data_IF_136981013826
#
_entry.id   IF_136981013826
#
_cell.length_a   1.000
_cell.length_b   1.000
_cell.length_c   1.000
_cell.angle_alpha   90.00
_cell.angle_beta   90.00
_cell.angle_gamma   90.00
#
_symmetry.space_group_name_H-M   'P 1'
#
loop_
_entity.id
_entity.type
_entity.pdbx_description
1 polymer ?
#
# COMPACT_ATOMS: atom_id res chain seq x y z
N UNK A 1 -31.33 10.82 8.62
CA UNK A 1 -32.36 9.77 8.40
C UNK A 1 -32.67 9.75 6.85
N UNK A 2 -31.88 8.53 6.63
CA UNK A 2 -32.21 8.10 5.15
C UNK A 2 -32.07 6.98 4.83
N UNK A 3 -33.53 6.48 4.94
CA UNK A 3 -33.98 4.22 5.10
C UNK A 3 -33.12 4.13 3.63
N UNK A 4 -32.41 2.99 3.55
CA UNK A 4 -31.77 2.20 2.65
C UNK A 4 -32.77 0.49 2.71
N UNK A 5 -33.91 0.89 1.98
CA UNK A 5 -34.45 -0.64 1.78
C UNK A 5 -34.17 -1.48 0.82
N UNK A 6 -33.92 -2.71 1.53
CA UNK A 6 -33.45 -4.23 0.35
C UNK A 6 -34.72 -4.36 -0.03
N UNK A 7 -35.26 -4.78 -1.25
CA UNK A 7 -36.66 -5.62 -2.06
C UNK A 7 -35.35 -7.42 -2.39
N UNK A 8 -36.22 -8.15 -1.39
CA UNK A 8 -36.32 -8.95 -1.66
C UNK A 8 -37.18 -9.40 -2.56
N UNK A 9 -36.48 -10.09 -3.87
CA UNK A 9 -37.20 -10.20 -5.01
C UNK A 9 -37.49 -12.61 -5.15
N UNK A 10 -38.45 -12.76 -4.87
CA UNK A 10 -38.29 -14.30 -5.04
C UNK A 10 -38.81 -14.96 -6.51
N UNK A 11 -37.80 -15.33 -7.37
CA UNK A 11 -37.97 -16.17 -8.77
C UNK A 11 -37.50 -17.53 -8.33
N UNK A 12 -38.32 -18.50 -9.14
CA UNK A 12 -38.56 -19.87 -8.94
C UNK A 12 -37.71 -20.17 -9.83
N UNK A 13 -37.03 -21.38 -9.65
CA UNK A 13 -36.94 -22.82 -10.77
C UNK A 13 -36.15 -22.54 -12.43
N UNK A 14 -35.16 -23.41 -12.39
CA UNK A 14 -34.98 -23.89 -13.51
C UNK A 14 -33.23 -24.66 -13.65
N UNK A 15 -33.42 -25.75 -14.29
CA UNK A 15 -32.52 -27.21 -14.29
C UNK A 15 -31.34 -27.01 -14.92
N UNK A 16 -29.78 -27.14 -15.12
CA UNK A 16 -29.04 -27.86 -15.42
C UNK A 16 -27.76 -27.01 -16.29
N UNK A 17 -26.82 -27.19 -16.09
CA UNK A 17 -25.53 -26.75 -16.56
C UNK A 17 -23.98 -26.34 -16.14
N UNK A 18 -23.24 -27.38 -15.72
CA UNK A 18 -22.00 -27.37 -15.28
C UNK A 18 -21.09 -26.58 -15.69
N UNK A 19 -20.17 -26.57 -14.88
CA UNK A 19 -18.32 -25.76 -15.44
C UNK A 19 -18.21 -24.35 -14.81
N UNK A 20 -17.73 -24.30 -14.01
CA UNK A 20 -16.22 -23.70 -13.99
C UNK A 20 -16.51 -22.29 -13.47
N UNK A 21 -15.42 -22.31 -12.04
CA UNK A 21 -14.73 -20.60 -11.80
C UNK A 21 -16.03 -20.01 -10.70
N UNK A 22 -16.01 -19.93 -9.31
CA UNK A 22 -16.40 -19.53 -8.67
C UNK A 22 -15.72 -18.17 -8.45
N UNK A 23 -16.13 -16.29 -8.65
CA UNK A 23 -15.90 -15.68 -8.34
C UNK A 23 -15.42 -15.69 -6.78
N UNK A 24 -14.23 -15.14 -6.09
CA UNK A 24 -14.39 -14.86 -4.77
C UNK A 24 -14.97 -13.88 -4.14
N UNK A 25 -15.94 -14.23 -3.71
CA UNK A 25 -17.10 -12.46 -3.05
C UNK A 25 -16.37 -12.82 -1.87
N UNK A 26 -16.14 -11.37 -1.18
CA UNK A 26 -16.04 -11.35 -0.06
C UNK A 26 -16.88 -10.97 0.53
N UNK A 27 -17.41 -11.76 1.36
CA UNK A 27 -18.88 -11.40 2.23
C UNK A 27 -17.95 -10.83 3.64
N UNK A 28 -18.21 -9.66 3.97
CA UNK A 28 -18.24 -8.45 4.66
C UNK A 28 -19.53 -9.29 6.13
N UNK A 29 -18.74 -9.40 7.03
CA UNK A 29 -19.92 -10.10 8.33
C UNK A 29 -20.35 -8.37 9.10
N UNK A 30 -21.22 -8.56 9.58
CA UNK A 30 -21.97 -7.41 9.79
C UNK A 30 -21.22 -6.91 10.97
N UNK A 31 -20.08 -7.02 11.56
CA UNK A 31 -19.07 -6.45 12.83
C UNK A 31 -18.04 -5.82 12.42
N UNK A 32 -17.71 -5.86 11.18
CA UNK A 32 -16.40 -5.33 10.23
C UNK A 32 -15.31 -5.87 11.06
N UNK A 33 -15.02 -6.70 11.60
CA UNK A 33 -13.53 -7.34 12.36
C UNK A 33 -13.26 -8.39 11.54
N UNK A 34 -11.89 -8.25 10.77
CA UNK A 34 -11.28 -8.86 10.18
C UNK A 34 -10.88 -10.05 11.12
N UNK A 35 -11.70 -10.96 10.95
CA UNK A 35 -10.89 -12.34 11.72
C UNK A 35 -9.89 -13.01 10.74
N UNK A 36 -8.08 -12.84 11.03
CA UNK A 36 -7.48 -13.19 10.58
C UNK A 36 -7.09 -14.54 11.18
N UNK A 37 -7.47 -15.46 10.21
CA UNK A 37 -7.48 -16.88 10.63
C UNK A 37 -5.92 -17.19 11.01
N UNK A 38 -5.56 -18.06 12.32
CA UNK A 38 -4.31 -18.24 13.13
C UNK A 38 -3.87 -19.43 12.09
N UNK A 39 -2.90 -18.89 11.24
CA UNK A 39 -2.21 -19.48 10.02
C UNK A 39 -0.71 -19.25 10.32
N UNK A 40 0.19 -20.15 10.95
CA UNK A 40 1.86 -20.09 11.33
C UNK A 40 2.17 -19.01 11.17
N UNK A 41 3.01 -18.36 12.30
CA UNK A 41 3.86 -16.83 11.82
C UNK A 41 5.20 -17.73 11.36
N UNK A 42 5.13 -18.03 9.82
CA UNK A 42 6.74 -17.79 9.03
C UNK A 42 6.68 -16.06 9.39
N UNK A 43 8.18 -16.16 9.84
CA UNK A 43 8.53 -14.81 9.83
C UNK A 43 8.96 -13.93 8.40
N UNK A 44 8.04 -13.08 7.95
CA UNK A 44 7.74 -12.37 7.33
C UNK A 44 8.99 -11.39 6.90
N UNK A 45 10.05 -12.24 6.77
CA UNK A 45 11.55 -11.39 6.26
C UNK A 45 11.45 -11.24 4.74
N UNK A 46 11.69 -9.86 4.79
CA UNK A 46 11.73 -9.14 3.60
C UNK A 46 11.95 -9.69 2.62
N UNK A 47 10.83 -10.19 1.49
CA UNK A 47 11.10 -10.77 0.67
C UNK A 47 12.02 -10.01 -0.29
N UNK A 48 13.26 -10.48 -0.41
CA UNK A 48 14.12 -9.85 -1.65
C UNK A 48 13.68 -10.29 -2.67
N UNK A 49 13.30 -9.23 -3.36
CA UNK A 49 12.93 -9.54 -5.32
C UNK A 49 14.42 -10.29 -5.59
N UNK A 50 14.05 -11.10 -5.83
CA UNK A 50 15.52 -11.97 -6.58
C UNK A 50 14.94 -11.14 -8.16
N UNK A 51 16.08 -10.87 -9.11
CA UNK A 51 15.78 -11.04 -10.21
C UNK A 51 15.26 -12.14 -11.37
N UNK A 52 15.23 -13.19 -11.02
CA UNK A 52 14.70 -14.15 -11.10
C UNK A 52 13.27 -14.37 -11.48
N UNK A 53 12.45 -13.45 -10.52
CA UNK A 53 10.94 -13.22 -10.31
C UNK A 53 10.52 -12.15 -11.39
N UNK A 54 11.67 -11.53 -12.00
CA UNK A 54 11.15 -10.73 -13.19
C UNK A 54 11.00 -11.45 -14.42
N UNK A 55 11.10 -12.71 -14.66
CA UNK A 55 11.28 -13.34 -15.80
C UNK A 55 9.29 -14.14 -16.31
N UNK A 56 8.54 -13.67 -15.31
CA UNK A 56 6.89 -14.01 -15.58
C UNK A 56 6.27 -12.85 -15.71
N UNK A 57 5.89 -12.62 -16.54
CA UNK A 57 4.77 -11.57 -16.94
C UNK A 57 3.66 -11.08 -15.38
N UNK A 58 3.53 -11.90 -14.35
CA UNK A 58 2.80 -11.27 -13.15
C UNK A 58 3.96 -10.26 -12.44
N UNK A 59 5.23 -10.50 -12.72
CA UNK A 59 6.13 -10.15 -12.12
C UNK A 59 6.61 -8.53 -12.47
N UNK A 60 5.69 -7.67 -13.34
CA UNK A 60 6.15 -6.59 -14.76
C UNK A 60 5.53 -5.74 -13.84
N UNK A 61 5.20 -5.12 -12.94
CA UNK A 61 4.58 -4.27 -12.67
C UNK A 61 4.82 -2.84 -13.61
N UNK A 62 3.63 -2.25 -13.83
CA UNK A 62 3.72 -1.09 -14.45
C UNK A 62 4.14 0.43 -13.25
N UNK A 63 4.98 1.01 -13.89
CA UNK A 63 5.17 2.36 -12.23
C UNK A 63 3.93 3.14 -13.21
N UNK A 64 3.17 4.15 -12.32
CA UNK A 64 2.20 4.93 -12.74
C UNK A 64 2.45 6.30 -12.61
N UNK A 65 2.49 7.32 -13.74
CA UNK A 65 3.06 8.36 -13.71
C UNK A 65 1.03 8.75 -13.30
N UNK A 66 1.11 10.44 -12.93
CA UNK A 66 0.40 11.35 -13.14
C UNK A 66 0.69 11.80 -14.21
N UNK A 67 -0.65 12.82 -14.80
CA UNK A 67 -0.53 13.68 -16.46
C UNK A 67 0.72 14.31 -16.10
N UNK A 68 1.05 15.02 -15.34
CA UNK A 68 2.13 15.99 -14.77
C UNK A 68 3.85 14.96 -14.74
N UNK A 69 3.73 14.02 -15.29
CA UNK A 69 4.84 12.66 -15.80
C UNK A 69 4.97 12.61 -14.00
N UNK A 70 4.77 13.00 -12.71
CA UNK A 70 4.85 12.35 -11.28
C UNK A 70 4.30 11.60 -11.01
N UNK A 71 5.17 10.66 -10.44
CA UNK A 71 4.56 9.56 -9.84
C UNK A 71 3.11 9.42 -8.66
N UNK A 72 2.26 9.34 -8.93
CA UNK A 72 1.30 9.32 -8.48
C UNK A 72 1.43 8.62 -6.98
N UNK A 73 2.66 7.79 -6.22
CA UNK A 73 2.58 7.88 -5.14
C UNK A 73 4.13 7.42 -5.00
N UNK A 74 4.77 7.57 -4.45
CA UNK A 74 6.30 7.39 -3.97
C UNK A 74 6.49 6.58 -2.90
N UNK A 75 5.63 6.06 -2.05
CA UNK A 75 5.66 5.07 -0.75
C UNK A 75 4.13 4.93 -0.29
N UNK A 76 3.55 3.83 -0.77
CA UNK A 76 4.55 2.88 -1.09
C UNK A 76 4.21 3.13 -2.80
N UNK A 77 4.92 2.68 -3.92
CA UNK A 77 4.89 3.30 -5.16
C UNK A 77 3.95 2.69 -5.84
N UNK A 78 3.67 3.35 -6.57
CA UNK A 78 1.68 3.59 -7.38
C UNK A 78 2.41 2.38 -8.53
N UNK A 79 2.26 0.96 -8.34
CA UNK A 79 2.33 -0.15 -9.55
C UNK A 79 0.83 -0.40 -9.38
N UNK A 80 1.12 -1.06 -11.08
CA UNK A 80 -0.52 -1.48 -11.11
C UNK A 80 0.24 -2.69 -11.87
N UNK A 81 -0.38 -3.71 -11.75
CA UNK A 81 -0.45 -5.07 -12.54
C UNK A 81 -0.05 -5.06 -13.99
N UNK A 82 0.43 -5.67 -14.80
CA UNK A 82 0.67 -5.54 -16.24
C UNK A 82 -0.68 -5.86 -17.18
N UNK A 83 -1.60 -6.79 -16.01
CA UNK A 83 -3.07 -6.68 -16.97
C UNK A 83 -4.04 -5.65 -16.82
N UNK A 84 -4.08 -4.99 -15.52
CA UNK A 84 -4.54 -3.44 -15.18
C UNK A 84 -3.93 -2.57 -16.15
N UNK A 85 -2.51 -2.27 -16.36
CA UNK A 85 -1.90 -0.86 -17.48
C UNK A 85 -2.41 -1.44 -18.73
N UNK A 86 -2.37 -2.83 -19.35
CA UNK A 86 -2.94 -3.02 -20.50
C UNK A 86 -4.32 -2.98 -20.71
N UNK A 87 -5.17 -3.04 -19.61
CA UNK A 87 -6.43 -2.47 -19.95
C UNK A 87 -6.66 -1.28 -19.98
N UNK A 88 -5.87 -0.38 -19.11
CA UNK A 88 -6.00 0.82 -19.18
C UNK A 88 -5.37 1.48 -20.78
N UNK A 89 -4.67 1.31 -21.12
CA UNK A 89 -4.64 1.58 -22.40
C UNK A 89 -5.38 1.22 -23.45
N UNK A 90 -5.67 0.11 -23.58
CA UNK A 90 -7.10 -0.09 -24.61
C UNK A 90 -8.22 0.59 -24.18
N UNK A 91 -8.61 1.06 -22.81
CA UNK A 91 -9.67 1.93 -23.14
C UNK A 91 -8.98 3.64 -22.85
N UNK A 92 -8.23 3.87 -23.50
CA UNK A 92 -7.12 5.22 -23.81
C UNK A 92 -7.23 6.31 -22.44
N UNK A 93 -7.09 5.41 -21.03
CA UNK A 93 -7.10 6.15 -20.13
C UNK A 93 -5.49 6.81 -19.72
N UNK A 94 -4.37 5.96 -20.45
CA UNK A 94 -3.25 6.17 -20.12
C UNK A 94 -2.42 6.25 -21.49
N UNK A 95 -1.40 6.52 -21.47
CA UNK A 95 -0.10 6.63 -22.45
C UNK A 95 1.07 5.79 -21.76
N UNK A 96 1.73 5.21 -22.90
CA UNK A 96 2.78 4.31 -22.11
C UNK A 96 3.98 5.18 -22.61
N UNK A 97 4.78 5.16 -21.77
CA UNK A 97 5.85 6.36 -21.59
C UNK A 97 7.66 4.89 -21.88
N UNK A 98 7.42 3.77 -21.13
CA UNK A 98 8.85 2.71 -21.13
C UNK A 98 8.13 1.72 -21.41
N UNK A 99 8.47 0.51 -21.93
CA UNK A 99 8.15 -0.88 -22.22
C UNK A 99 9.49 -1.66 -21.05
N UNK A 100 8.78 -2.91 -20.85
CA UNK A 100 9.89 -3.73 -20.32
C UNK A 100 10.20 -4.73 -21.77
N UNK A 101 11.64 -4.99 -21.90
CA UNK A 101 11.70 -6.08 -23.24
C UNK A 101 11.04 -7.41 -22.74
N UNK A 102 9.92 -7.22 -22.36
CA UNK A 102 9.47 -8.65 -22.86
C UNK A 102 7.71 -8.35 -23.56
N UNK A 103 7.06 -9.24 -23.84
CA UNK A 103 6.16 -9.19 -24.71
C UNK A 103 5.14 -10.25 -24.10
N UNK A 104 3.59 -10.06 -24.51
CA UNK A 104 3.08 -11.10 -24.21
C UNK A 104 2.08 -11.16 -25.43
N UNK A 105 1.90 -12.50 -26.05
CA UNK A 105 0.97 -13.29 -27.18
C UNK A 105 -0.07 -13.51 -26.64
N UNK A 106 -1.04 -13.01 -27.32
CA UNK A 106 -2.80 -13.56 -28.06
C UNK A 106 -2.69 -14.11 -29.19
N UNK A 107 -3.85 -14.97 -29.70
CA UNK A 107 -4.10 -15.79 -30.76
C UNK A 107 -3.78 -14.30 -32.10
N UNK A 108 -4.32 -13.51 -31.83
CA UNK A 108 -3.81 -12.31 -32.89
C UNK A 108 -2.88 -11.56 -32.49
N UNK A 109 -2.28 -11.07 -31.80
CA UNK A 109 -1.81 -10.26 -31.20
C UNK A 109 -0.42 -10.33 -30.00
N UNK A 110 0.99 -9.79 -30.73
CA UNK A 110 1.78 -9.16 -29.24
C UNK A 110 1.56 -8.20 -29.31
N UNK A 111 2.02 -7.96 -27.85
CA UNK A 111 2.35 -6.71 -27.00
C UNK A 111 3.27 -6.56 -26.27
N UNK A 112 4.11 -5.70 -25.94
CA UNK A 112 4.91 -5.74 -25.39
C UNK A 112 4.59 -4.59 -23.66
N UNK A 113 5.15 -5.49 -22.82
CA UNK A 113 4.87 -5.06 -21.61
C UNK A 113 4.71 -3.80 -21.54
N UNK A 114 3.53 -2.60 -20.90
CA UNK A 114 4.42 -1.58 -20.48
C UNK A 114 5.02 -1.32 -18.90
N UNK A 115 6.13 -0.75 -19.07
CA UNK A 115 6.78 -0.48 -17.74
C UNK A 115 6.46 0.66 -16.87
N UNK A 116 6.63 1.73 -17.36
CA UNK A 116 6.10 3.02 -17.02
C UNK A 116 4.54 3.27 -17.92
N UNK A 117 3.53 3.91 -17.25
CA UNK A 117 2.52 4.47 -17.77
C UNK A 117 2.15 5.89 -17.61
N UNK A 118 1.63 7.10 -18.30
CA UNK A 118 1.02 8.02 -17.36
C UNK A 118 -0.34 8.24 -18.01
N UNK A 119 -1.07 9.01 -16.55
CA UNK A 119 -2.25 8.61 -17.07
C UNK A 119 -2.76 10.03 -17.79
N UNK A 120 -3.46 10.10 -18.97
CA UNK A 120 -4.07 11.26 -19.47
C UNK A 120 -4.67 12.39 -18.71
N UNK A 121 -5.66 11.83 -17.45
CA UNK A 121 -6.64 13.09 -16.97
C UNK A 121 -5.46 13.00 -15.19
N UNK A 122 -5.49 14.45 -15.25
CA UNK A 122 -4.56 14.91 -13.70
C UNK A 122 -5.37 14.56 -12.68
N UNK A 123 -5.00 13.81 -11.95
CA UNK A 123 -5.32 13.61 -10.76
C UNK A 123 -4.42 14.50 -9.72
N UNK A 124 -5.37 15.16 -8.87
CA UNK A 124 -4.89 15.93 -7.85
C UNK A 124 -4.81 14.76 -6.67
N UNK A 125 -3.36 15.07 -6.25
CA UNK A 125 -3.00 14.64 -5.02
C UNK A 125 -3.14 14.71 -4.02
N UNK A 126 -3.81 13.87 -2.76
CA UNK A 126 -4.14 14.62 -1.62
C UNK A 126 -3.10 14.86 -0.92
N UNK A 127 -3.28 16.32 -0.25
CA UNK A 127 -2.54 16.89 0.61
C UNK A 127 -2.22 16.13 1.63
N UNK A 128 -2.45 15.20 2.36
CA UNK A 128 -3.00 14.43 3.67
C UNK A 128 -2.79 13.00 3.22
N UNK A 129 -1.69 12.20 3.18
CA UNK A 129 -1.48 10.91 3.17
C UNK A 129 -2.43 9.85 3.61
N UNK A 130 -3.15 8.68 3.40
CA UNK A 130 -3.93 7.57 4.18
C UNK A 130 -3.14 7.81 4.92
N UNK A 131 -4.03 6.85 6.39
CA UNK A 131 -3.54 6.31 7.19
C UNK A 131 -4.06 5.01 7.24
N UNK A 132 -2.83 4.57 7.25
CA UNK A 132 -2.24 2.70 6.97
C UNK A 132 -1.02 2.93 7.46
N UNK A 133 -1.07 1.49 7.63
CA UNK A 133 0.42 1.01 8.83
C UNK A 133 1.71 1.30 8.38
N UNK A 134 1.92 1.40 6.50
CA UNK A 134 2.72 1.69 6.11
C UNK A 134 3.31 3.07 6.50
N UNK A 135 2.54 4.13 6.07
CA UNK A 135 2.71 5.56 6.06
C UNK A 135 2.70 5.81 7.61
N UNK A 136 2.26 5.14 8.55
CA UNK A 136 2.23 5.00 10.07
C UNK A 136 3.91 4.51 10.53
N UNK A 137 4.26 3.65 10.02
CA UNK A 137 5.71 3.16 10.17
C UNK A 137 6.93 4.35 9.49
N UNK A 138 6.58 4.45 8.24
CA UNK A 138 7.62 5.55 7.77
C UNK A 138 7.20 7.09 8.22
N UNK A 139 6.63 6.96 9.08
CA UNK A 139 6.34 8.72 9.41
C UNK A 139 7.47 8.68 10.50
N UNK A 140 7.30 7.49 10.95
CA UNK A 140 8.14 6.95 12.57
C UNK A 140 9.30 6.36 11.91
N UNK A 141 10.11 6.44 10.99
CA UNK A 141 11.19 5.95 9.70
C UNK A 141 11.66 4.23 10.56
N UNK A 142 10.38 3.87 10.51
CA UNK A 142 10.28 2.24 10.75
C UNK A 142 11.44 1.97 12.32
N UNK A 143 10.64 3.00 12.98
CA UNK A 143 11.49 2.62 14.74
C UNK A 143 10.33 2.90 15.73
N UNK A 144 10.73 1.93 16.41
CA UNK A 144 10.20 2.25 17.77
C UNK A 144 10.17 3.57 18.21
N UNK A 145 9.05 4.15 18.81
CA UNK A 145 9.03 5.71 19.23
C UNK A 145 9.30 5.73 20.66
N UNK A 146 9.62 4.59 21.40
CA UNK A 146 10.03 4.66 22.85
C UNK A 146 11.28 4.37 22.96
N UNK A 147 12.24 3.34 22.01
CA UNK A 147 13.38 3.11 22.49
C UNK A 147 14.44 2.77 20.99
N UNK A 148 13.58 3.42 19.73
CA UNK A 148 14.37 3.02 19.05
C UNK A 148 14.50 1.78 17.85
N UNK A 149 13.93 0.60 18.60
CA UNK A 149 14.29 -0.53 17.99
C UNK A 149 13.70 -0.86 16.82
N UNK A 150 14.19 -1.48 16.03
CA UNK A 150 13.76 -1.53 14.21
C UNK A 150 12.56 -2.52 13.95
N UNK A 151 12.76 -3.88 15.28
CA UNK A 151 12.82 -5.02 15.43
C UNK A 151 11.30 -5.26 15.96
N UNK A 152 10.18 -6.37 15.30
CA UNK A 152 8.77 -6.52 15.71
C UNK A 152 8.27 -5.15 15.61
N UNK A 153 7.96 -4.53 14.66
CA UNK A 153 7.23 -3.26 14.78
C UNK A 153 5.66 -3.44 15.18
N UNK A 154 5.07 -3.22 16.02
CA UNK A 154 3.56 -2.89 16.10
C UNK A 154 3.19 -1.45 16.52
N UNK A 155 1.79 -1.44 16.32
CA UNK A 155 0.86 -0.18 16.28
C UNK A 155 0.43 -0.29 17.76
N UNK A 156 0.75 0.67 18.54
CA UNK A 156 0.63 1.49 20.04
C UNK A 156 -0.24 2.65 19.87
N UNK A 157 -1.51 2.47 20.90
CA UNK A 157 -2.37 3.67 20.85
C UNK A 157 -1.90 4.36 21.93
N UNK A 158 -0.84 5.19 21.93
CA UNK A 158 -0.84 6.11 22.90
C UNK A 158 -1.53 6.05 23.88
N UNK A 159 -2.39 6.92 23.61
CA UNK A 159 -3.93 7.05 24.89
C UNK A 159 -4.42 5.95 24.37
N UNK A 160 -4.55 4.78 25.08
CA UNK A 160 -5.09 3.80 24.72
C UNK A 160 -6.56 3.96 24.64
N UNK A 161 -7.39 2.54 24.11
CA UNK A 161 -8.75 2.44 23.59
C UNK A 161 -9.68 2.68 24.19
N UNK A 162 -9.16 1.75 25.82
CA UNK A 162 -9.98 1.59 27.16
C UNK A 162 -10.40 3.05 27.44
N UNK A 163 -9.03 4.53 27.10
CA UNK A 163 -9.34 5.39 28.41
C UNK A 163 -10.04 6.39 26.81
N UNK A 164 -10.44 6.02 26.04
CA UNK A 164 -11.29 6.94 25.09
C UNK A 164 -10.06 7.28 24.40
N UNK A 165 -9.24 6.61 23.79
CA UNK A 165 -8.46 6.84 22.49
C UNK A 165 -8.74 6.65 21.47
N UNK A 166 -8.63 6.95 20.70
CA UNK A 166 -9.09 7.18 18.88
C UNK A 166 -8.24 6.52 18.29
N UNK A 167 -8.35 5.75 17.34
CA UNK A 167 -7.20 5.25 15.90
C UNK A 167 -6.73 6.30 14.77
N UNK A 168 -6.34 7.12 14.96
CA UNK A 168 -5.66 8.03 14.43
C UNK A 168 -4.58 8.87 13.85
N UNK A 169 -3.97 9.29 13.71
CA UNK A 169 -2.87 9.75 13.38
C UNK A 169 -1.84 10.39 14.72
N UNK A 170 -2.82 11.24 15.36
CA UNK A 170 -2.28 11.86 16.66
C UNK A 170 -2.53 10.96 18.23
N UNK A 171 -2.93 10.03 18.23
CA UNK A 171 -2.67 8.76 18.83
C UNK A 171 -2.27 7.65 18.54
N UNK A 172 -1.91 7.12 17.55
CA UNK A 172 -1.21 5.92 16.99
C UNK A 172 0.36 5.94 16.46
N UNK A 173 1.42 5.18 17.55
CA UNK A 173 2.42 5.21 17.30
C UNK A 173 2.79 4.22 16.75
N UNK A 174 4.00 3.73 16.30
CA UNK A 174 5.05 2.96 16.29
C UNK A 174 6.08 2.16 17.27
N UNK A 175 5.48 1.35 17.64
CA UNK A 175 6.03 0.30 19.33
C UNK A 175 6.84 -0.69 18.62
N UNK A 176 7.94 -1.48 19.48
CA UNK A 176 8.01 -2.20 19.12
C UNK A 176 7.83 -3.63 20.19
N UNK A 177 7.34 -4.71 19.96
CA UNK A 177 6.59 -5.58 20.55
C UNK A 177 6.97 -5.47 22.33
N UNK A 178 8.14 -5.69 22.94
CA UNK A 178 8.63 -5.48 24.09
C UNK A 178 8.18 -4.12 24.49
N UNK A 179 8.05 -3.18 23.84
CA UNK A 179 7.77 -1.47 24.57
C UNK A 179 6.42 -1.79 24.51
N UNK A 180 5.50 -2.22 23.51
CA UNK A 180 4.17 -2.30 23.64
C UNK A 180 3.70 -2.88 24.88
N UNK A 181 4.09 -4.40 25.43
CA UNK A 181 3.62 -4.78 26.23
C UNK A 181 3.96 -4.45 27.77
N UNK A 182 5.08 -3.99 27.76
CA UNK A 182 5.62 -3.13 28.68
C UNK A 182 4.37 -1.98 29.46
N UNK A 183 4.34 -1.39 27.98
CA UNK A 183 3.03 -0.19 28.34
C UNK A 183 1.52 -0.38 28.97
N UNK A 184 1.66 -1.94 28.11
CA UNK A 184 0.05 -2.78 28.34
C UNK A 184 -0.78 -2.13 28.98
N UNK A 185 -1.46 -1.02 27.92
CA UNK A 185 -2.47 -0.51 27.91
C UNK A 185 -3.03 0.87 28.80
N UNK A 186 -1.90 1.26 29.12
CA UNK A 186 -1.70 2.18 30.24
C UNK A 186 -1.13 3.64 29.45
N UNK A 187 -0.96 5.26 29.85
CA UNK A 187 -0.56 6.08 29.17
C UNK A 187 1.08 6.16 29.30
N UNK A 188 1.82 6.29 28.50
CA UNK A 188 2.98 6.88 28.10
C UNK A 188 3.47 7.31 29.67
N UNK A 189 3.09 8.20 30.07
CA UNK A 189 2.88 8.57 31.64
C UNK A 189 2.77 8.00 32.90
N UNK A 190 1.89 7.05 32.54
CA UNK A 190 1.83 5.99 33.76
C UNK A 190 2.44 4.85 33.76
N UNK A 191 2.48 4.42 32.17
CA UNK A 191 3.92 3.41 32.08
C UNK A 191 5.34 4.21 32.51
N UNK A 192 5.80 5.11 32.86
CA UNK A 192 7.05 5.64 32.94
C UNK A 192 8.06 5.68 31.72
N UNK A 193 7.25 5.86 30.38
CA UNK A 193 8.21 5.93 29.14
C UNK A 193 7.46 7.04 28.69
N UNK A 194 8.23 7.57 27.64
CA UNK A 194 7.98 8.87 27.06
C UNK A 194 8.95 8.39 25.85
N UNK A 195 7.80 9.11 24.46
CA UNK A 195 8.00 8.91 23.40
C UNK A 195 9.11 9.90 23.22
N UNK A 196 10.03 9.38 22.16
CA UNK A 196 10.96 10.52 21.40
C UNK A 196 10.39 11.27 20.14
N UNK A 197 9.32 11.35 20.04
CA UNK A 197 8.62 12.45 19.19
C UNK A 197 7.14 11.93 19.09
N UNK A 198 6.24 13.01 19.44
CA UNK A 198 4.82 12.83 19.37
C UNK A 198 4.25 12.41 18.05
N UNK A 199 3.29 11.91 18.07
CA UNK A 199 2.39 11.44 17.15
C UNK A 199 1.66 12.18 16.27
N UNK A 200 2.10 12.88 15.49
CA UNK A 200 1.46 14.15 14.36
C UNK A 200 1.29 13.62 12.71
N UNK A 201 0.25 14.40 12.60
CA UNK A 201 -0.66 13.82 11.28
C UNK A 201 0.92 14.73 10.11
N UNK A 202 1.49 13.36 9.02
CA UNK A 202 1.85 14.16 8.32
C UNK A 202 1.92 14.55 7.30
N UNK A 203 2.48 15.71 6.37
CA UNK A 203 2.07 16.13 5.18
C UNK A 203 2.94 14.83 4.50
N UNK A 204 2.36 14.79 3.27
CA UNK A 204 2.82 14.12 1.95
C UNK A 204 3.73 13.88 1.98
N UNK A 205 4.58 15.66 2.05
CA UNK A 205 6.13 15.93 1.42
C UNK A 205 7.15 15.12 2.71
N UNK A 206 7.09 15.68 4.49
CA UNK A 206 7.42 14.87 5.02
C UNK A 206 7.30 13.35 4.73
N UNK A 207 6.41 12.49 4.57
CA UNK A 207 6.42 11.05 4.51
C UNK A 207 7.22 10.82 3.08
N UNK A 208 7.42 11.42 2.10
CA UNK A 208 8.10 10.98 0.91
C UNK A 208 9.82 11.32 0.84
N UNK A 209 10.09 12.58 1.70
CA UNK A 209 11.73 13.00 2.49
C UNK A 209 11.80 12.18 3.16
N UNK A 210 11.03 11.32 4.38
CA UNK A 210 11.50 10.04 5.01
C UNK A 210 11.71 8.72 4.33
N UNK A 211 10.86 8.48 3.13
CA UNK A 211 10.59 7.44 2.14
C UNK A 211 12.15 7.92 1.35
N UNK A 212 12.90 8.35 1.20
CA UNK A 212 13.91 8.76 0.08
C UNK A 212 15.21 7.69 1.47
N UNK A 213 14.95 7.89 2.81
CA UNK A 213 16.29 7.30 3.43
C UNK A 213 15.67 5.25 3.93
N UNK A 214 14.36 5.16 2.93
CA UNK A 214 14.16 3.68 2.56
C UNK A 214 13.93 3.53 1.42
N UNK A 215 14.57 3.30 0.61
CA UNK A 215 14.67 2.94 -0.90
C UNK A 215 13.73 2.04 -0.88
N UNK A 216 12.75 1.71 -2.26
CA UNK A 216 12.24 -0.04 -2.56
C UNK A 216 13.62 -0.64 -2.74
N UNK A 217 13.57 -2.35 -1.87
CA UNK A 217 13.91 -3.50 -2.27
C UNK A 217 14.43 -3.38 -4.24
N UNK A 218 13.65 -2.99 -4.87
CA UNK A 218 13.90 -3.26 -6.18
C UNK A 218 13.00 -2.16 -6.87
N UNK A 219 13.95 -1.76 -7.77
CA UNK A 219 13.58 -0.49 -8.76
C UNK A 219 13.78 -1.11 -10.01
N UNK A 220 12.90 -1.08 -10.79
CA UNK A 220 13.28 -1.07 -12.81
C UNK A 220 14.46 0.00 -13.01
N UNK A 221 15.41 -0.11 -13.77
CA UNK A 221 15.74 0.60 -14.56
C UNK A 221 15.18 2.24 -15.07
N UNK A 222 14.13 1.19 -16.41
CA UNK A 222 13.25 2.16 -16.34
C UNK A 222 12.68 2.98 -15.65
N UNK A 223 12.36 3.36 -14.35
CA UNK A 223 11.90 3.98 -13.23
C UNK A 223 12.53 5.04 -12.46
N UNK A 224 14.11 4.73 -12.76
CA UNK A 224 14.62 5.90 -11.89
C UNK A 224 14.79 7.15 -12.33
N UNK A 225 14.49 7.21 -13.91
CA UNK A 225 14.27 8.68 -14.45
C UNK A 225 12.86 9.38 -13.63
N UNK A 226 12.07 8.51 -13.47
CA UNK A 226 10.67 9.31 -12.60
C UNK A 226 11.10 9.30 -11.15
N UNK A 227 11.68 8.87 -10.26
CA UNK A 227 11.60 8.60 -9.75
C UNK A 227 12.64 9.52 -8.22
N UNK A 228 13.59 9.97 -9.52
CA UNK A 228 14.53 10.68 -8.55
C UNK A 228 15.39 12.05 -9.56
N UNK A 229 14.21 12.73 -10.30
CA UNK A 229 14.20 13.77 -11.33
C UNK A 229 14.19 15.19 -10.23
N UNK A 230 14.24 15.34 -8.90
CA UNK A 230 14.30 15.95 -8.19
C UNK A 230 15.44 16.17 -7.59
N UNK A 231 16.64 15.39 -7.55
CA UNK A 231 17.53 15.24 -7.13
C UNK A 231 18.74 16.30 -8.10
N UNK A 232 19.17 17.19 -7.18
CA UNK A 232 20.39 18.10 -7.60
C UNK A 232 21.39 16.78 -8.17
N UNK A 233 21.63 17.97 -9.57
CA UNK A 233 22.91 17.19 -10.39
C UNK A 233 24.08 17.64 -9.51
N UNK A 234 24.83 16.78 -9.08
CA UNK A 234 26.29 17.37 -8.74
C UNK A 234 26.96 17.89 -9.91
N UNK A 235 27.57 19.30 -9.41
CA UNK A 235 28.37 19.47 -10.56
C UNK A 235 29.57 18.92 -11.16
#
# INVERSE_FOLDING_TARGET
MLSCACHAGLASGGQEGKTGGRPLLLECDEAGELEFGRTERKAVGARMYHPELIRHPESCPALVLNADYTPLSYYPLSLWPWQTAIKAMFLERVDVVAHYDREVHSPSMALKLPSVIALRDYVRPNEYPAFTRFNLFLRDKFSCVYCGSRRELTFDHVVPRAQGGRTMWENVATACAPCNLRKGGRTPFEAHMHPHRDPIRPTRWQLQEHGRAFPPNYLHDSWRDYLYWDVELEP
#
